data_IF_064447895316
#
_entry.id   IF_064447895316
#
_cell.length_a   1.000
_cell.length_b   1.000
_cell.length_c   1.000
_cell.angle_alpha   90.00
_cell.angle_beta   90.00
_cell.angle_gamma   90.00
#
_symmetry.space_group_name_H-M   'P 1'
#
loop_
_entity.id
_entity.type
_entity.pdbx_description
1 polymer ?
#
# COMPACT_ATOMS: atom_id res chain seq x y z
N UNK A 1 -21.78 -0.97 5.22
CA UNK A 1 -20.62 -1.29 4.88
C UNK A 1 -19.47 -0.60 4.83
N UNK A 2 -19.35 1.11 4.92
CA UNK A 2 -18.30 1.27 4.99
C UNK A 2 -17.64 1.75 6.54
N UNK A 3 -18.65 1.41 7.21
CA UNK A 3 -18.10 1.01 8.88
C UNK A 3 -17.46 -0.40 8.78
N UNK A 4 -17.73 -1.20 8.25
CA UNK A 4 -16.69 -2.18 8.44
C UNK A 4 -15.64 -2.18 7.75
N UNK A 5 -15.21 -0.99 6.80
CA UNK A 5 -13.64 -0.85 6.25
C UNK A 5 -12.88 0.18 7.18
N UNK A 6 -13.36 0.79 8.39
CA UNK A 6 -13.18 1.63 9.10
C UNK A 6 -12.61 1.22 10.47
N UNK A 7 -13.55 0.17 10.80
CA UNK A 7 -12.97 -0.93 12.00
C UNK A 7 -12.05 -1.75 11.24
N UNK A 8 -11.86 -2.22 10.69
CA UNK A 8 -10.92 -3.25 10.14
C UNK A 8 -9.16 -2.13 10.01
N UNK A 9 -9.33 -1.28 9.84
CA UNK A 9 -8.20 0.12 9.12
C UNK A 9 -7.77 0.20 10.51
N UNK A 10 -8.53 0.33 12.07
CA UNK A 10 -8.45 0.57 13.40
C UNK A 10 -7.70 -0.58 14.05
N UNK A 11 -8.32 -1.93 13.25
CA UNK A 11 -7.76 -2.91 14.14
C UNK A 11 -6.24 -3.47 13.65
N UNK A 12 -6.05 -3.17 12.04
CA UNK A 12 -4.94 -3.51 11.23
C UNK A 12 -4.32 -1.92 12.06
N UNK A 13 -3.87 -1.11 12.03
CA UNK A 13 -3.35 0.02 12.66
C UNK A 13 -3.00 0.03 14.19
N UNK A 14 -3.87 -0.61 15.22
CA UNK A 14 -4.09 -1.41 16.17
C UNK A 14 -2.39 -2.99 16.13
N UNK A 15 -2.44 -3.99 14.93
CA UNK A 15 -1.92 -4.91 14.72
C UNK A 15 -0.32 -4.33 14.76
N UNK A 16 -0.17 -3.21 13.56
CA UNK A 16 1.13 -2.76 13.05
C UNK A 16 1.60 -1.97 14.52
N UNK A 17 1.26 -1.67 15.40
CA UNK A 17 1.69 -1.08 16.52
C UNK A 17 2.11 -2.22 17.31
N UNK A 18 1.02 -2.97 18.07
CA UNK A 18 1.47 -4.13 18.35
C UNK A 18 2.54 -4.86 18.30
N UNK A 19 3.04 -5.20 16.74
CA UNK A 19 4.03 -5.48 15.73
C UNK A 19 5.64 -4.65 16.42
N UNK A 20 5.10 -3.15 16.35
CA UNK A 20 6.40 -2.86 16.99
C UNK A 20 6.58 -2.50 18.08
N UNK A 21 5.74 -2.54 18.92
CA UNK A 21 5.79 -2.84 20.80
C UNK A 21 6.77 -4.39 20.88
N UNK A 22 6.47 -5.62 20.20
CA UNK A 22 7.22 -6.63 20.43
C UNK A 22 8.64 -6.58 20.01
N UNK A 23 9.29 -7.21 20.56
CA UNK A 23 10.69 -7.26 20.82
C UNK A 23 11.21 -7.96 19.47
N UNK A 24 11.93 -7.75 18.54
CA UNK A 24 12.81 -8.50 17.81
C UNK A 24 13.64 -9.70 18.56
N UNK A 25 13.11 -10.37 18.87
CA UNK A 25 13.81 -11.82 19.70
C UNK A 25 13.63 -13.25 19.26
N UNK A 26 14.65 -14.28 18.90
CA UNK A 26 13.77 -15.34 18.67
C UNK A 26 12.84 -15.95 19.07
N UNK A 27 12.43 -15.82 20.12
CA UNK A 27 11.04 -16.45 21.03
C UNK A 27 10.13 -15.75 20.47
N UNK A 28 10.05 -14.51 19.81
CA UNK A 28 9.30 -14.01 19.44
C UNK A 28 8.37 -13.71 18.00
N UNK A 29 9.37 -14.57 17.17
CA UNK A 29 9.19 -14.78 15.91
C UNK A 29 8.21 -15.14 15.25
N UNK A 30 7.56 -16.20 16.10
CA UNK A 30 6.35 -16.75 15.65
C UNK A 30 5.23 -16.01 15.87
N UNK A 31 5.16 -15.77 17.17
CA UNK A 31 4.21 -14.32 17.72
C UNK A 31 4.13 -13.13 16.20
N UNK A 32 5.25 -12.95 15.90
CA UNK A 32 5.67 -11.56 15.13
C UNK A 32 4.41 -12.09 14.11
N UNK A 33 5.26 -13.23 13.25
CA UNK A 33 3.97 -13.95 12.35
C UNK A 33 3.03 -14.01 12.26
N UNK A 34 2.58 -14.46 13.15
CA UNK A 34 1.47 -14.79 13.49
C UNK A 34 0.56 -12.91 13.42
N UNK A 35 1.31 -12.08 13.78
CA UNK A 35 0.90 -10.95 13.85
C UNK A 35 0.43 -10.32 12.06
N UNK A 36 2.09 -10.58 11.63
CA UNK A 36 1.98 -10.09 10.32
C UNK A 36 1.04 -10.63 9.44
N UNK A 37 0.83 -12.55 9.63
CA UNK A 37 -1.02 -12.38 8.94
C UNK A 37 -1.80 -12.22 9.38
N UNK A 38 -2.17 -11.70 10.64
CA UNK A 38 -3.48 -10.89 10.95
C UNK A 38 -3.52 -9.77 10.43
N UNK A 39 -2.20 -8.92 10.19
CA UNK A 39 -2.16 -7.95 9.17
C UNK A 39 -2.59 -8.02 8.20
N UNK A 40 -1.94 -9.28 7.24
CA UNK A 40 -2.76 -9.62 5.87
C UNK A 40 -3.99 -9.96 5.59
N UNK A 41 -4.69 -10.27 6.28
CA UNK A 41 -6.02 -11.32 6.68
C UNK A 41 -6.92 -10.01 6.60
N UNK A 42 -6.31 -9.03 7.79
CA UNK A 42 -7.46 -7.92 8.20
C UNK A 42 -7.46 -6.63 6.62
N UNK A 43 -6.07 -6.82 6.36
CA UNK A 43 -6.10 -5.84 5.06
C UNK A 43 -7.18 -6.44 3.51
N UNK A 44 -7.03 -7.81 3.63
CA UNK A 44 -7.61 -8.99 2.97
C UNK A 44 -9.21 -8.66 2.95
N UNK A 45 -9.84 -8.65 3.85
CA UNK A 45 -11.29 -7.95 4.35
C UNK A 45 -11.10 -6.94 4.34
N UNK A 46 -10.30 -5.83 4.52
CA UNK A 46 -10.76 -4.03 4.11
C UNK A 46 -11.39 -4.05 2.60
N UNK A 47 -10.51 -4.47 1.72
CA UNK A 47 -10.39 -4.61 0.34
C UNK A 47 -11.62 -5.22 -0.26
N UNK A 48 -12.69 -6.14 0.76
CA UNK A 48 -13.34 -6.84 -0.22
C UNK A 48 -14.57 -5.81 -0.65
N UNK A 49 -15.13 -4.61 -0.37
CA UNK A 49 -16.12 -4.26 -0.82
C UNK A 49 -15.36 -3.52 -2.41
N UNK A 50 -14.42 -2.99 -2.32
CA UNK A 50 -13.68 -2.82 -3.65
C UNK A 50 -13.69 -3.65 -4.63
N UNK A 51 -13.03 -4.88 -4.20
CA UNK A 51 -12.91 -6.36 -5.16
C UNK A 51 -14.68 -6.83 -5.75
N UNK A 52 -15.46 -6.39 -4.55
CA UNK A 52 -16.46 -6.85 -5.29
C UNK A 52 -17.26 -5.93 -5.94
N UNK A 53 -16.95 -4.47 -6.36
CA UNK A 53 -17.37 -3.54 -6.82
C UNK A 53 -16.68 -3.73 -8.45
N UNK A 54 -15.02 -4.14 -8.40
CA UNK A 54 -14.39 -4.81 -9.13
C UNK A 54 -15.20 -5.88 -10.14
N UNK A 55 -15.33 -6.87 -9.13
CA UNK A 55 -15.56 -8.01 -10.06
C UNK A 55 -17.19 -7.70 -10.54
N UNK A 56 -18.20 -7.12 -10.21
CA UNK A 56 -19.54 -6.59 -10.73
C UNK A 56 -19.31 -6.05 -12.02
N UNK A 57 -18.38 -5.36 -12.66
CA UNK A 57 -18.06 -4.17 -13.18
C UNK A 57 -17.48 -5.53 -14.53
N UNK A 58 -15.94 -6.33 -13.98
CA UNK A 58 -15.53 -7.16 -14.75
C UNK A 58 -14.46 -7.94 -14.06
N UNK A 59 -14.90 -9.00 -13.95
CA UNK A 59 -14.12 -9.98 -13.01
C UNK A 59 -12.58 -10.02 -13.31
N UNK A 60 -12.33 -9.79 -14.82
CA UNK A 60 -10.76 -9.30 -15.09
C UNK A 60 -10.03 -8.60 -14.54
N UNK A 61 -10.41 -7.33 -14.45
CA UNK A 61 -9.95 -6.49 -13.78
C UNK A 61 -9.10 -6.56 -12.25
N UNK A 62 -9.56 -7.52 -11.47
CA UNK A 62 -8.95 -7.92 -10.36
C UNK A 62 -7.37 -8.77 -10.80
N UNK A 63 -7.41 -9.28 -11.67
CA UNK A 63 -6.20 -10.05 -12.13
C UNK A 63 -5.45 -9.05 -12.55
N UNK A 64 -5.85 -8.12 -13.89
CA UNK A 64 -5.36 -7.16 -14.34
C UNK A 64 -4.40 -6.32 -13.38
N UNK A 65 -5.01 -5.75 -12.54
CA UNK A 65 -4.55 -4.87 -11.28
C UNK A 65 -3.29 -5.56 -10.51
N UNK A 66 -4.01 -6.37 -10.24
CA UNK A 66 -2.84 -7.99 -9.61
C UNK A 66 -1.44 -7.68 -9.87
N UNK A 67 -1.67 -7.89 -11.50
CA UNK A 67 -0.40 -8.34 -12.34
C UNK A 67 0.36 -7.07 -12.80
N UNK A 68 -0.24 -5.53 -13.03
CA UNK A 68 0.08 -4.92 -12.87
C UNK A 68 0.73 -3.96 -11.90
N UNK A 69 0.41 -4.57 -10.73
CA UNK A 69 1.20 -4.06 -8.58
C UNK A 69 2.35 -4.84 -9.10
N UNK A 70 2.21 -6.35 -9.22
CA UNK A 70 3.47 -7.55 -9.58
C UNK A 70 4.52 -6.77 -10.31
N UNK A 71 3.93 -6.63 -11.54
CA UNK A 71 5.31 -5.42 -12.71
C UNK A 71 5.49 -4.46 -11.78
N UNK A 72 4.52 -3.58 -11.52
CA UNK A 72 5.36 -2.28 -10.88
C UNK A 72 6.38 -2.73 -9.38
N UNK A 73 5.64 -3.51 -8.37
CA UNK A 73 6.37 -3.12 -7.29
C UNK A 73 8.02 -4.45 -7.69
N UNK A 74 7.64 -5.56 -8.38
CA UNK A 74 9.10 -5.88 -9.12
C UNK A 74 10.20 -4.98 -9.98
N UNK A 75 9.46 -4.46 -10.82
CA UNK A 75 10.17 -3.48 -11.46
C UNK A 75 10.81 -2.10 -10.67
N UNK A 76 10.24 -1.95 -9.45
CA UNK A 76 10.38 -0.73 -8.91
C UNK A 76 11.52 -0.78 -7.84
N UNK A 77 11.52 -2.26 -7.27
CA UNK A 77 12.52 -3.21 -5.92
C UNK A 77 13.50 -3.22 -6.87
N UNK A 78 13.50 -3.91 -8.69
CA UNK A 78 14.75 -4.32 -9.26
C UNK A 78 15.38 -3.11 -9.24
N UNK A 79 15.03 -2.11 -9.32
CA UNK A 79 15.37 -0.46 -9.75
C UNK A 79 16.33 -0.02 -8.45
N UNK A 80 15.66 -0.32 -7.31
CA UNK A 80 16.48 -0.14 -6.21
C UNK A 80 17.47 -0.96 -5.73
N UNK A 81 17.55 -2.03 -5.85
CA UNK A 81 18.91 -3.20 -5.88
C UNK A 81 20.00 -2.49 -6.69
N UNK A 82 19.73 -2.40 -7.78
CA UNK A 82 20.52 -1.99 -8.73
C UNK A 82 21.58 -0.59 -8.91
N UNK A 83 20.38 -0.21 -8.32
CA UNK A 83 20.60 1.49 -7.93
C UNK A 83 22.25 1.84 -7.09
N UNK A 84 23.02 2.73 -6.85
CA UNK A 84 24.11 3.45 -6.41
C UNK A 84 23.38 3.59 -5.08
N UNK A 85 24.08 2.93 -3.84
CA UNK A 85 24.02 3.10 -1.98
C UNK A 85 23.35 4.87 -1.98
N UNK A 86 22.03 4.76 -1.26
CA UNK A 86 21.70 5.38 -0.34
C UNK A 86 21.16 6.92 -1.52
N UNK A 87 21.03 6.21 -2.75
CA UNK A 87 20.61 7.68 -3.90
C UNK A 87 19.41 7.68 -3.19
N UNK A 88 17.72 6.80 -2.95
CA UNK A 88 16.79 6.92 -2.93
C UNK A 88 16.92 7.95 -1.41
N UNK A 89 17.79 7.18 -0.76
CA UNK A 89 17.27 7.67 0.97
C UNK A 89 16.73 9.33 1.29
N UNK A 90 17.62 10.00 0.00
CA UNK A 90 17.77 11.36 0.28
C UNK A 90 16.00 11.92 0.11
N UNK A 91 14.99 11.17 -0.11
CA UNK A 91 13.81 11.19 -1.18
C UNK A 91 13.09 11.14 0.37
N UNK A 92 13.17 10.58 1.31
CA UNK A 92 12.56 10.28 2.87
C UNK A 92 11.82 11.31 3.23
N UNK A 93 12.35 12.17 3.51
CA UNK A 93 11.78 13.96 3.69
C UNK A 93 10.87 14.62 2.82
N UNK A 94 10.66 14.54 1.44
CA UNK A 94 9.90 14.78 0.25
C UNK A 94 8.77 13.72 0.35
N UNK A 95 8.85 11.73 0.35
CA UNK A 95 7.89 11.19 0.05
C UNK A 95 6.52 11.25 1.73
N UNK A 96 7.63 11.51 2.98
CA UNK A 96 6.79 11.67 4.07
C UNK A 96 6.01 13.26 4.10
N UNK A 97 6.62 14.01 3.41
CA UNK A 97 5.73 15.03 3.63
C UNK A 97 4.95 14.98 2.47
N UNK A 98 5.17 14.10 1.44
CA UNK A 98 4.01 14.35 0.60
C UNK A 98 2.67 13.20 0.81
N UNK A 99 3.21 12.24 2.28
CA UNK A 99 2.00 11.12 2.29
C UNK A 99 1.14 12.16 3.60
N UNK A 100 2.12 13.26 4.44
CA UNK A 100 1.64 13.40 5.78
C UNK A 100 0.43 14.89 4.72
N UNK A 101 0.74 15.56 3.56
CA UNK A 101 -0.52 16.29 2.78
C UNK A 101 -1.54 15.40 2.14
N UNK A 102 -1.10 14.30 1.19
CA UNK A 102 -2.57 13.02 1.04
C UNK A 102 -3.18 12.96 2.09
N UNK A 103 -3.15 12.66 3.48
CA UNK A 103 -3.66 12.39 4.46
C UNK A 103 -4.23 13.13 4.98
N UNK A 104 -3.97 14.62 5.17
CA UNK A 104 -4.69 15.63 5.29
C UNK A 104 -5.73 16.12 4.11
N UNK A 105 -5.35 15.66 2.82
CA UNK A 105 -6.54 16.16 1.75
C UNK A 105 -7.50 15.24 2.06
N UNK A 106 -7.26 14.12 2.63
CA UNK A 106 -7.60 12.87 2.92
C UNK A 106 -9.15 13.41 3.79
N UNK A 107 -8.61 14.03 4.81
CA UNK A 107 -10.00 14.42 6.11
C UNK A 107 -10.66 15.61 5.50
N UNK A 108 -9.70 16.04 4.83
CA UNK A 108 -10.58 17.53 4.20
C UNK A 108 -11.54 17.16 3.24
N UNK A 109 -11.20 16.09 2.33
CA UNK A 109 -12.35 15.51 1.48
C UNK A 109 -13.38 14.36 1.87
N UNK A 110 -13.19 13.99 3.23
CA UNK A 110 -14.50 13.97 4.01
C UNK A 110 -15.50 14.76 4.37
N UNK A 111 -15.41 16.03 4.18
CA UNK A 111 -16.45 17.36 4.46
C UNK A 111 -16.65 17.80 3.15
N UNK A 112 -15.83 17.97 2.22
CA UNK A 112 -15.80 18.70 0.95
C UNK A 112 -16.41 17.97 -0.07
N UNK A 113 -16.30 16.50 0.08
CA UNK A 113 -16.65 15.28 -1.00
C UNK A 113 -16.15 15.68 -2.25
N UNK A 114 -14.89 16.09 -2.72
CA UNK A 114 -14.93 16.39 -4.21
C UNK A 114 -13.72 15.76 -5.02
N UNK A 115 -14.39 15.19 -6.00
CA UNK A 115 -14.20 14.05 -6.95
C UNK A 115 -12.89 14.25 -7.67
N UNK A 116 -12.35 15.92 -7.35
CA UNK A 116 -11.29 15.99 -8.34
C UNK A 116 -9.89 15.86 -7.21
N UNK A 117 -10.25 16.14 -5.83
CA UNK A 117 -9.28 15.47 -4.55
C UNK A 117 -9.46 14.48 -4.44
N UNK A 118 -10.13 13.11 -4.57
CA UNK A 118 -10.46 11.91 -4.89
C UNK A 118 -9.62 11.81 -5.80
N UNK A 119 -9.71 12.23 -6.90
CA UNK A 119 -8.48 11.98 -8.41
C UNK A 119 -7.64 12.14 -8.42
N UNK A 120 -6.93 12.78 -7.75
CA UNK A 120 -5.62 13.29 -7.50
C UNK A 120 -4.64 12.43 -6.78
N UNK A 121 -5.69 12.00 -5.00
CA UNK A 121 -5.31 10.81 -4.15
C UNK A 121 -5.18 9.93 -5.14
N UNK A 122 -5.75 9.27 -6.29
CA UNK A 122 -5.62 8.15 -6.71
C UNK A 122 -4.27 8.23 -7.00
N UNK A 123 -4.09 8.84 -8.34
CA UNK A 123 -3.14 9.01 -9.29
C UNK A 123 -1.88 9.39 -8.87
N UNK A 124 -1.97 10.82 -7.41
CA UNK A 124 -0.61 11.30 -6.75
C UNK A 124 -0.31 9.73 -5.89
N UNK A 125 -1.51 9.40 -5.08
CA UNK A 125 -1.06 8.33 -4.66
C UNK A 125 -0.43 7.07 -5.28
N UNK A 126 -0.69 6.63 -6.56
CA UNK A 126 0.05 5.26 -7.20
C UNK A 126 1.53 6.43 -7.11
N UNK A 127 1.45 7.36 -7.71
CA UNK A 127 2.89 7.52 -7.94
C UNK A 127 4.03 7.38 -6.70
N UNK A 128 3.16 7.96 -5.73
CA UNK A 128 3.63 7.88 -4.86
C UNK A 128 4.06 6.71 -3.81
N UNK A 129 2.84 5.59 -3.93
CA UNK A 129 3.55 4.15 -3.19
C UNK A 129 4.96 3.60 -4.42
N UNK A 130 4.55 3.73 -5.46
CA UNK A 130 5.86 3.66 -6.41
C UNK A 130 7.36 3.74 -5.94
N UNK A 131 7.55 4.98 -4.96
CA UNK A 131 8.43 5.78 -4.82
C UNK A 131 9.02 5.43 -3.40
N UNK A 132 7.92 4.60 -3.23
CA UNK A 132 7.99 4.28 -1.49
C UNK A 132 8.94 2.71 -1.64
N UNK A 133 8.39 2.27 -2.56
CA UNK A 133 8.65 0.82 -2.85
C UNK A 133 10.29 0.94 -3.06
N UNK A 134 10.71 1.83 -4.06
CA UNK A 134 12.46 2.21 -4.39
C UNK A 134 13.23 2.38 -2.73
N UNK A 135 12.49 3.54 -1.78
CA UNK A 135 12.84 3.97 -0.66
C UNK A 135 12.68 2.90 0.39
N UNK A 136 11.71 2.34 0.58
CA UNK A 136 11.67 1.31 1.80
C UNK A 136 12.39 0.21 1.46
N UNK A 137 12.66 -0.41 0.09
CA UNK A 137 13.77 -1.46 -0.55
C UNK A 137 15.34 -0.88 -0.47
N UNK A 138 15.46 0.70 -0.34
CA UNK A 138 16.62 0.68 -0.31
C UNK A 138 16.95 1.18 1.23
N UNK A 139 16.22 1.63 1.94
CA UNK A 139 15.89 1.25 3.33
C UNK A 139 16.53 0.33 4.11
N UNK A 140 15.72 -0.95 3.42
CA UNK A 140 15.97 -2.38 3.94
C UNK A 140 17.59 -2.75 3.89
N UNK A 141 17.94 -2.42 2.69
CA UNK A 141 19.09 -2.97 2.23
C UNK A 141 20.34 -2.34 3.28
N UNK A 142 20.28 -1.09 3.77
CA UNK A 142 21.19 0.08 4.20
C UNK A 142 20.53 -0.33 5.69
N UNK A 143 19.50 -0.29 6.17
CA UNK A 143 19.44 -1.27 7.67
C UNK A 143 19.86 -2.63 7.70
N UNK A 144 19.96 -3.58 6.69
CA UNK A 144 20.22 -4.86 6.83
C UNK A 144 22.02 -4.74 7.06
N UNK A 145 22.50 -3.55 6.39
CA UNK A 145 23.99 -3.30 6.18
C UNK A 145 24.40 -2.93 7.64
N UNK A 146 23.73 -2.48 8.40
CA UNK A 146 23.88 -1.70 9.60
C UNK A 146 23.91 -2.74 10.90
N UNK A 147 23.20 -4.07 9.95
CA UNK A 147 23.16 -5.15 11.49
C UNK A 147 21.78 -5.59 11.54
N UNK A 148 20.60 -4.79 11.24
CA UNK A 148 19.48 -4.75 11.77
C UNK A 148 18.75 -5.93 10.98
N UNK A 149 18.36 -7.01 11.32
CA UNK A 149 17.48 -8.26 10.83
C UNK A 149 16.47 -8.51 10.94
N UNK A 150 15.83 -7.53 11.21
CA UNK A 150 14.02 -7.15 10.99
C UNK A 150 13.26 -8.04 10.18
N UNK A 151 13.16 -8.78 9.49
CA UNK A 151 13.29 -9.20 8.21
C UNK A 151 11.90 -8.90 8.57
N UNK A 152 10.79 -9.06 9.43
CA UNK A 152 9.23 -9.45 9.86
C UNK A 152 8.86 -8.01 9.65
N UNK A 153 9.58 -7.29 10.38
CA UNK A 153 8.96 -5.64 9.92
C UNK A 153 9.37 -5.13 8.24
N UNK A 154 10.66 -5.20 7.96
CA UNK A 154 10.60 -4.98 6.31
C UNK A 154 9.68 -5.63 5.51
N UNK A 155 8.94 -6.75 5.78
CA UNK A 155 8.34 -7.31 5.28
C UNK A 155 6.53 -6.91 5.10
N UNK A 156 6.70 -6.19 6.52
CA UNK A 156 5.11 -5.32 6.54
C UNK A 156 5.69 -3.81 6.14
N UNK A 157 6.11 -2.80 5.97
CA UNK A 157 6.38 -2.15 4.99
C UNK A 157 6.30 -2.03 3.50
N UNK A 158 6.94 -3.51 2.82
CA UNK A 158 7.17 -4.01 1.57
C UNK A 158 5.71 -4.40 1.23
N UNK A 159 4.82 -5.78 2.19
CA UNK A 159 3.57 -5.53 2.02
C UNK A 159 2.55 -4.22 2.25
N UNK A 160 2.44 -3.61 3.06
CA UNK A 160 1.82 -2.14 2.59
C UNK A 160 1.67 -1.35 1.42
N UNK A 161 3.20 -1.17 0.88
CA UNK A 161 3.35 -0.61 -0.10
C UNK A 161 2.29 -1.49 -1.49
N UNK A 162 3.08 -2.87 -1.81
CA UNK A 162 2.13 -3.16 -2.46
C UNK A 162 0.71 -3.10 -2.34
N UNK A 163 0.13 -3.47 -1.80
CA UNK A 163 -1.44 -3.29 -1.19
C UNK A 163 -1.95 -2.14 -1.73
N UNK A 164 -1.28 -0.88 -1.41
CA UNK A 164 -1.17 0.41 -2.02
C UNK A 164 -1.68 0.20 -3.44
N UNK A 165 -0.68 0.33 -3.64
CA UNK A 165 -0.54 0.41 -5.31
C UNK A 165 -1.91 -0.65 -5.81
N UNK A 166 -1.78 -2.03 -5.58
CA UNK A 166 -2.75 -2.90 -6.16
C UNK A 166 -4.18 -2.20 -5.64
N UNK A 167 -4.46 -2.07 -4.86
CA UNK A 167 -5.77 -1.12 -4.78
C UNK A 167 -5.61 0.27 -5.77
N UNK A 168 -4.73 1.19 -5.73
CA UNK A 168 -4.94 2.28 -6.46
C UNK A 168 -5.60 1.53 -7.58
N UNK A 169 -4.50 0.69 -8.58
CA UNK A 169 -4.80 0.42 -9.99
C UNK A 169 -5.80 -0.01 -9.93
N UNK A 170 -6.27 -0.95 -9.14
CA UNK A 170 -7.93 -1.77 -8.95
C UNK A 170 -8.91 -0.37 -9.39
N UNK A 171 -8.80 0.27 -8.54
CA UNK A 171 -9.56 1.67 -8.53
C UNK A 171 -9.66 2.71 -9.90
N UNK A 172 -8.43 2.71 -10.75
CA UNK A 172 -8.32 3.22 -11.86
C UNK A 172 -8.87 2.25 -13.18
N UNK A 173 -8.96 1.12 -12.86
CA UNK A 173 -9.10 0.10 -13.75
C UNK A 173 -10.58 -0.07 -13.91
N UNK A 174 -11.24 0.26 -12.79
CA UNK A 174 -12.59 0.09 -12.57
C UNK A 174 -13.27 1.15 -12.74
N UNK A 175 -12.93 2.30 -12.70
CA UNK A 175 -13.54 3.84 -13.34
C UNK A 175 -12.89 3.86 -14.85
N UNK A 176 -12.17 3.08 -15.36
CA UNK A 176 -11.87 3.41 -17.06
C UNK A 176 -12.85 2.77 -17.91
N UNK A 177 -13.57 1.27 -17.15
CA UNK A 177 -14.10 0.16 -17.29
C UNK A 177 -15.57 0.38 -17.27
N UNK A 178 -16.09 1.27 -16.34
CA UNK A 178 -17.58 2.12 -15.87
C UNK A 178 -17.47 3.06 -17.03
N UNK A 179 -16.68 4.09 -17.21
CA UNK A 179 -17.01 4.75 -18.28
C UNK A 179 -16.89 4.33 -19.72
N UNK A 180 -16.16 3.42 -20.25
CA UNK A 180 -16.61 2.44 -21.20
C UNK A 180 -17.84 1.80 -21.31
N UNK A 181 -18.32 1.41 -20.33
CA UNK A 181 -19.45 0.59 -20.25
C UNK A 181 -20.84 2.01 -20.50
N UNK A 182 -20.59 2.88 -19.99
CA UNK A 182 -21.37 4.21 -20.54
C UNK A 182 -21.70 4.93 -21.39
N UNK A 183 -20.19 4.64 -22.47
CA UNK A 183 -20.01 4.85 -23.77
C UNK A 183 -21.07 4.09 -24.48
N UNK A 184 -21.65 2.89 -24.47
CA UNK A 184 -21.40 1.89 -25.10
C UNK A 184 -23.26 1.70 -25.22
N UNK A 185 -23.61 2.24 -23.86
CA UNK A 185 -25.21 2.30 -23.65
C UNK A 185 -25.66 3.62 -24.56
#
# INVERSE_FOLDING_TARGET
MQEAGFLTAIITLGLIFWLKATPHESKNVSKRIGILTGIGFLTGVSMGPLLQYAAFLDPSLITTAFTGACVIFGSFTLAALFSRDRTWLYLGGTLMTVLGWMTFASLVNIFFRSTILFQAQIYVGLALFCLFVLYDTQMIIEKRRMGDDDYIWHSVDLFLDFVHIFRKLLIILSQKEEDKKKRRN
#
